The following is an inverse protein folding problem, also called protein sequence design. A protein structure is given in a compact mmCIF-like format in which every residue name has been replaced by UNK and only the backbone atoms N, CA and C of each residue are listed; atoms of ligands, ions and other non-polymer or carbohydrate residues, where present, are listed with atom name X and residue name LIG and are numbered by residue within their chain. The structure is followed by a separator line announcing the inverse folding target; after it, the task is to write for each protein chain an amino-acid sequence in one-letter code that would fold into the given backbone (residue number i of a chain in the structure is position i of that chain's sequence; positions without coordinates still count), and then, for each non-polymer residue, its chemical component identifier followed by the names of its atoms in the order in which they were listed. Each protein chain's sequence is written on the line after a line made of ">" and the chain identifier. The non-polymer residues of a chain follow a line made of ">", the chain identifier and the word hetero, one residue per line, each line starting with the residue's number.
data_IF_585360654219
#
_entry.id   IF_585360654219
#
_cell.length_a   1.000
_cell.length_b   1.000
_cell.length_c   1.000
_cell.angle_alpha   90.00
_cell.angle_beta   90.00
_cell.angle_gamma   90.00
#
_symmetry.space_group_name_H-M   'P 1'
#
loop_
_entity.id
_entity.type
_entity.pdbx_description
1 polymer ?
#
# COMPACT_ATOMS: atom_id res chain seq x y z
N UNK A 1 2.16 -12.29 9.36
CA UNK A 1 3.99 -12.50 9.77
C UNK A 1 3.40 -14.17 8.23
N UNK A 2 4.82 -14.43 7.56
CA UNK A 2 5.23 -15.79 7.36
C UNK A 2 6.25 -16.30 7.38
N UNK A 3 6.33 -17.41 6.89
CA UNK A 3 7.81 -17.96 7.04
C UNK A 3 8.41 -18.39 5.42
N UNK A 4 9.13 -17.56 4.97
CA UNK A 4 9.82 -17.29 3.99
C UNK A 4 10.60 -18.44 3.59
N UNK A 5 11.48 -19.06 4.52
CA UNK A 5 12.53 -19.86 4.54
C UNK A 5 12.13 -21.14 5.59
N UNK A 6 12.44 -22.61 5.13
CA UNK A 6 12.03 -23.99 6.08
C UNK A 6 13.27 -22.94 7.33
N UNK A 7 14.92 -22.63 7.29
CA UNK A 7 15.25 -23.08 8.19
C UNK A 7 15.40 -21.41 8.81
N UNK A 8 14.81 -20.08 8.51
CA UNK A 8 14.64 -19.03 9.05
C UNK A 8 13.06 -18.97 10.00
N UNK A 9 13.18 -18.27 11.10
CA UNK A 9 11.55 -17.55 11.90
C UNK A 9 10.79 -17.19 10.85
N UNK A 10 9.33 -16.97 11.40
CA UNK A 10 8.83 -16.22 10.25
C UNK A 10 9.28 -14.70 10.50
N UNK A 11 8.90 -13.83 9.02
CA UNK A 11 8.93 -12.39 9.06
C UNK A 11 8.03 -11.70 9.12
N UNK A 12 8.00 -10.70 9.71
CA UNK A 12 7.14 -9.62 10.25
C UNK A 12 7.46 -9.12 8.19
N UNK A 13 5.69 -8.96 7.67
CA UNK A 13 5.39 -8.66 6.20
C UNK A 13 4.30 -7.68 6.87
N UNK A 14 4.60 -6.59 5.71
CA UNK A 14 3.13 -6.16 4.88
C UNK A 14 2.35 -6.23 3.64
N UNK A 15 1.48 -7.07 3.31
CA UNK A 15 0.99 -7.86 2.17
C UNK A 15 -0.20 -7.81 1.97
N UNK A 16 -0.99 -7.44 0.90
CA UNK A 16 -2.36 -7.42 0.03
C UNK A 16 -3.08 -9.02 0.94
N UNK A 17 -4.20 -8.76 1.65
CA UNK A 17 -4.92 -9.30 2.61
C UNK A 17 -4.01 -10.24 3.18
N UNK A 18 -3.00 -9.77 3.88
CA UNK A 18 -2.03 -10.29 5.09
C UNK A 18 -1.15 -11.45 4.17
N UNK A 19 -1.09 -11.25 3.05
CA UNK A 19 -0.04 -12.76 2.12
C UNK A 19 1.04 -12.26 1.05
N UNK A 20 1.76 -12.43 1.26
CA UNK A 20 2.95 -12.29 0.31
C UNK A 20 3.81 -13.36 -0.56
N UNK A 21 3.41 -12.94 -1.95
CA UNK A 21 3.35 -12.07 -2.86
C UNK A 21 1.50 -11.78 -2.23
N UNK A 22 1.05 -10.56 -2.78
CA UNK A 22 -0.46 -10.39 -2.62
C UNK A 22 -1.08 -11.53 -4.08
N UNK A 23 -2.60 -11.72 -3.87
CA UNK A 23 -3.22 -12.26 -4.64
C UNK A 23 -3.51 -11.78 -6.27
N UNK A 24 -2.84 -12.95 -7.15
CA UNK A 24 -3.04 -12.29 -8.55
C UNK A 24 -4.69 -11.98 -8.71
N UNK A 25 -4.40 -11.32 -8.97
CA UNK A 25 -5.81 -10.45 -10.67
C UNK A 25 -5.61 -11.25 -11.59
N UNK A 26 -6.71 -11.59 -12.34
CA UNK A 26 -7.18 -12.37 -13.84
C UNK A 26 -8.17 -11.90 -14.27
N UNK A 27 -8.27 -10.95 -15.34
CA UNK A 27 -9.34 -9.82 -15.60
C UNK A 27 -9.04 -9.98 -17.40
N UNK A 28 -10.32 -10.19 -17.82
CA UNK A 28 -10.23 -10.30 -19.05
C UNK A 28 -10.43 -8.42 -19.62
N UNK A 29 -10.13 -8.42 -21.10
CA UNK A 29 -9.79 -6.83 -21.57
C UNK A 29 -11.13 -6.73 -21.85
N UNK A 30 -11.13 -5.62 -21.71
CA UNK A 30 -12.25 -4.20 -21.59
C UNK A 30 -13.58 -4.90 -20.22
N UNK A 31 -13.35 -5.65 -19.48
CA UNK A 31 -14.11 -5.93 -18.28
C UNK A 31 -13.10 -4.94 -17.20
N UNK A 32 -14.77 -4.05 -16.83
CA UNK A 32 -14.84 -3.08 -15.73
C UNK A 32 -14.43 -3.73 -14.65
N UNK A 33 -13.31 -3.18 -14.12
CA UNK A 33 -13.15 -3.75 -12.29
C UNK A 33 -12.89 -2.46 -11.65
N UNK A 34 -13.18 -2.86 -10.28
CA UNK A 34 -12.94 -1.64 -9.19
C UNK A 34 -12.57 -2.75 -7.81
N UNK A 35 -11.42 -1.97 -7.60
CA UNK A 35 -10.85 -2.45 -6.44
C UNK A 35 -10.87 -1.74 -5.30
N UNK A 36 -11.38 -2.14 -3.94
CA UNK A 36 -11.57 -1.35 -3.01
C UNK A 36 -10.12 -1.61 -1.87
N UNK A 37 -9.04 -0.40 -2.15
CA UNK A 37 -8.13 -0.86 -1.81
C UNK A 37 -7.81 -0.59 -0.01
N UNK A 38 -7.75 -0.93 0.71
CA UNK A 38 -7.86 -0.93 2.36
C UNK A 38 -6.73 -0.87 3.14
N UNK A 39 -6.27 0.52 4.02
CA UNK A 39 -5.00 0.45 4.58
C UNK A 39 -5.91 -0.07 6.20
N UNK A 40 -4.74 -1.57 6.54
CA UNK A 40 -5.21 -2.18 7.92
C UNK A 40 -3.93 -1.81 8.83
N UNK A 41 -2.90 -1.20 8.20
CA UNK A 41 -1.83 -1.39 9.19
C UNK A 41 -1.80 -0.65 10.09
N UNK A 42 -0.31 -0.97 10.84
CA UNK A 42 -0.28 -0.50 11.99
C UNK A 42 0.20 1.40 11.78
N UNK A 43 -0.07 2.24 12.60
CA UNK A 43 0.26 3.69 12.41
C UNK A 43 1.56 4.06 12.45
N UNK A 44 2.63 2.69 13.06
CA UNK A 44 3.92 2.86 12.64
C UNK A 44 4.18 2.12 12.30
N UNK A 45 5.68 2.41 10.91
CA UNK A 45 6.09 1.75 10.09
C UNK A 45 7.83 0.82 11.11
N UNK A 46 7.95 -0.37 10.44
CA UNK A 46 8.32 -1.38 10.44
C UNK A 46 10.05 -0.90 10.08
N UNK A 47 10.14 -0.53 9.34
CA UNK A 47 11.30 -0.12 8.86
C UNK A 47 11.55 1.22 9.29
N UNK A 48 12.79 1.54 8.97
CA UNK A 48 13.11 2.51 9.36
C UNK A 48 13.10 3.72 8.39
N UNK A 49 12.02 4.83 9.05
CA UNK A 49 11.71 6.02 8.39
C UNK A 49 13.11 7.54 8.01
N UNK A 50 13.46 8.00 7.33
CA UNK A 50 14.18 9.35 7.28
C UNK A 50 12.97 10.11 7.23
N UNK A 51 13.18 11.21 7.92
CA UNK A 51 12.17 12.18 7.94
C UNK A 51 12.72 13.73 7.34
N UNK A 52 13.84 13.55 6.89
CA UNK A 52 14.72 14.84 6.47
C UNK A 52 14.37 14.64 4.88
N UNK A 53 13.73 14.08 4.24
CA UNK A 53 13.42 13.74 2.49
C UNK A 53 12.56 15.11 2.28
N UNK A 54 11.26 14.65 3.14
CA UNK A 54 10.14 15.76 2.57
C UNK A 54 9.40 16.33 3.91
N UNK A 55 9.61 17.38 3.42
CA UNK A 55 9.25 18.47 4.62
C UNK A 55 7.87 19.49 4.28
N UNK A 56 6.81 19.11 4.17
CA UNK A 56 5.25 19.82 4.02
C UNK A 56 3.90 19.21 5.41
N UNK A 57 4.67 18.83 5.94
CA UNK A 57 3.60 18.32 7.58
C UNK A 57 3.18 16.84 7.08
N UNK A 58 3.93 15.91 6.08
CA UNK A 58 4.20 14.61 6.20
C UNK A 58 4.10 13.83 7.30
N UNK A 59 4.92 14.43 8.10
CA UNK A 59 5.38 14.04 9.27
C UNK A 59 3.97 13.54 10.23
N UNK A 60 3.01 14.08 10.11
CA UNK A 60 1.60 13.47 11.20
C UNK A 60 1.20 12.40 10.91
N UNK A 61 1.48 11.57 9.87
CA UNK A 61 0.88 10.34 9.62
C UNK A 61 2.40 9.43 9.20
N UNK A 62 3.35 8.53 9.74
CA UNK A 62 4.23 7.43 9.89
C UNK A 62 3.83 6.49 8.83
N UNK A 63 2.64 5.73 8.76
CA UNK A 63 2.57 5.01 7.68
C UNK A 63 1.09 5.42 6.83
N UNK A 64 1.51 5.63 5.40
CA UNK A 64 0.87 5.97 4.09
C UNK A 64 0.89 4.96 3.07
N UNK A 65 -0.78 4.77 2.21
CA UNK A 65 -0.47 3.92 1.33
C UNK A 65 -1.22 4.24 0.28
N UNK A 66 -1.00 4.25 -1.08
CA UNK A 66 -1.21 3.89 -2.07
C UNK A 66 -1.50 3.51 -3.30
N UNK A 67 -2.13 2.55 -4.12
CA UNK A 67 -1.82 1.77 -4.86
C UNK A 67 -1.85 2.05 -5.72
N UNK A 68 -0.76 1.72 -6.86
CA UNK A 68 -0.57 1.94 -8.45
C UNK A 68 -0.51 0.59 -9.01
N UNK A 69 -1.30 0.57 -9.88
CA UNK A 69 -1.65 -0.30 -11.17
C UNK A 69 -0.06 -0.29 -12.08
N UNK A 70 0.80 -0.88 -12.06
CA UNK A 70 2.02 -0.53 -13.15
C UNK A 70 1.41 -1.47 -14.30
N UNK A 71 1.53 -0.55 -15.30
CA UNK A 71 1.08 -0.84 -17.01
C UNK A 71 -1.08 -0.50 -17.35
N UNK A 72 -1.45 -0.44 -16.14
CA UNK A 72 -2.52 0.18 -15.94
C UNK A 72 -2.55 1.09 -17.16
N UNK A 73 -4.23 1.13 -18.05
CA UNK A 73 -4.30 1.73 -18.62
C UNK A 73 -5.74 2.79 -17.80
N UNK A 74 -5.51 3.54 -16.98
CA UNK A 74 -6.58 3.98 -15.65
C UNK A 74 -6.78 5.42 -15.97
N UNK A 75 -8.20 5.94 -15.23
CA UNK A 75 -7.97 6.84 -15.06
C UNK A 75 -6.81 7.69 -13.69
N UNK A 76 -6.71 9.25 -13.62
CA UNK A 76 -5.98 9.73 -13.00
C UNK A 76 -5.98 9.54 -11.61
N UNK A 77 -7.45 8.98 -11.51
CA UNK A 77 -7.80 9.51 -9.70
C UNK A 77 -7.84 8.03 -9.63
N UNK A 78 -7.99 6.89 -10.25
CA UNK A 78 -6.96 5.76 -10.16
C UNK A 78 -6.40 5.03 -10.10
N UNK A 79 -4.88 6.12 -10.65
CA UNK A 79 -3.72 5.76 -10.95
C UNK A 79 -2.57 5.09 -10.20
N UNK A 80 -3.19 6.03 -8.47
CA UNK A 80 -2.15 6.07 -7.37
C UNK A 80 -1.35 6.94 -7.54
N UNK A 81 -1.39 8.44 -8.00
CA UNK A 81 -0.75 9.20 -7.53
C UNK A 81 0.13 9.64 -5.83
N UNK A 82 1.29 9.96 -6.03
CA UNK A 82 1.85 9.71 -4.84
C UNK A 82 1.25 10.05 -3.73
N UNK A 83 0.79 11.33 -3.81
CA UNK A 83 -0.25 12.45 -3.05
C UNK A 83 -1.76 12.02 -2.50
N UNK A 84 -1.96 10.86 -3.55
CA UNK A 84 -3.07 10.64 -3.12
C UNK A 84 -3.30 9.44 -1.96
N UNK A 85 -2.63 9.06 -1.33
CA UNK A 85 -2.29 8.29 0.11
C UNK A 85 -3.67 8.74 1.19
N UNK A 86 -3.91 7.35 1.63
CA UNK A 86 -4.07 7.60 2.80
C UNK A 86 -3.95 7.06 3.83
N UNK A 87 -4.34 6.94 5.36
CA UNK A 87 -3.68 6.54 6.74
C UNK A 87 -4.82 4.87 6.62
N UNK A 88 -4.60 4.26 7.88
CA UNK A 88 -5.34 3.54 8.30
C UNK A 88 -6.89 3.84 8.04
N UNK A 89 -8.02 2.73 7.63
CA UNK A 89 -9.22 3.11 7.59
C UNK A 89 -9.69 4.39 6.86
N UNK A 90 -8.61 5.22 5.98
CA UNK A 90 -9.01 6.02 5.40
C UNK A 90 -9.26 7.61 6.66
N UNK A 91 -8.59 7.43 8.34
CA UNK A 91 -8.80 8.35 8.99
C UNK A 91 -8.74 9.58 8.16
N UNK A 92 -7.30 9.49 7.55
CA UNK A 92 -6.69 11.07 6.97
C UNK A 92 -6.10 10.17 5.36
N UNK A 93 -6.56 11.53 4.35
CA UNK A 93 -5.81 11.60 2.73
C UNK A 93 -4.66 12.81 2.65
N UNK A 94 -4.15 12.30 1.99
CA UNK A 94 -3.15 13.63 1.28
C UNK A 94 -4.32 14.58 0.44
N UNK A 95 -3.63 15.61 -0.27
CA UNK A 95 -4.14 16.35 -1.07
C UNK A 95 -5.19 16.14 -2.10
#
# INVERSE_FOLDING_TARGET
>A
QQQLHRDLPPTRLFGYNGVYPGPTFEVQKHEKVAVKWLNKLPDRHFLPVDHTLHDDGHHEHEVKTVVHLHGGCTPADSDGYPEAWYTKDFHAKGP
#
